data_IF_972422219636
#
_entry.id   IF_972422219636
#
_cell.length_a   1.000
_cell.length_b   1.000
_cell.length_c   1.000
_cell.angle_alpha   90.00
_cell.angle_beta   90.00
_cell.angle_gamma   90.00
#
_symmetry.space_group_name_H-M   'P 1'
#
loop_
_entity.id
_entity.type
_entity.pdbx_description
1 polymer ?
#
# COMPACT_ATOMS: atom_id res chain seq x y z
N UNK A 1 -7.05 -18.18 -0.85
CA UNK A 1 -6.66 -17.41 -1.82
C UNK A 1 -5.88 -16.59 -1.79
N UNK A 2 -4.75 -15.81 -1.81
CA UNK A 2 -4.20 -14.85 -1.48
C UNK A 2 -4.40 -13.98 -2.01
N UNK A 3 -5.00 -12.83 -1.66
CA UNK A 3 -5.41 -11.12 -1.81
C UNK A 3 -4.53 -10.29 -1.99
N UNK A 4 -4.05 -9.95 -3.03
CA UNK A 4 -3.17 -9.00 -3.67
C UNK A 4 -3.58 -7.83 -3.45
N UNK A 5 -3.54 -6.51 -2.44
CA UNK A 5 -4.16 -5.33 -2.67
C UNK A 5 -2.90 -3.92 -2.64
N UNK A 6 -3.06 -3.14 -3.71
CA UNK A 6 -1.90 -2.50 -3.58
C UNK A 6 -2.78 -0.90 -2.89
N UNK A 7 -1.70 -0.35 -2.07
CA UNK A 7 -1.99 0.73 -1.61
C UNK A 7 -1.53 2.46 -2.19
N UNK A 8 -2.37 2.93 -3.26
CA UNK A 8 -2.24 3.53 -4.03
C UNK A 8 -2.85 5.08 -4.27
N UNK A 9 -1.93 5.95 -4.37
CA UNK A 9 -2.61 7.39 -4.32
C UNK A 9 -1.08 8.35 -5.18
N UNK A 10 -1.48 9.18 -5.86
CA UNK A 10 -0.23 9.83 -6.97
C UNK A 10 -0.59 11.23 -5.79
N UNK A 11 -0.84 11.41 -4.37
CA UNK A 11 -0.60 12.56 -3.98
C UNK A 11 0.28 11.85 -3.11
N UNK A 12 1.40 12.38 -1.78
CA UNK A 12 1.63 12.01 -1.21
C UNK A 12 1.52 12.67 0.05
N UNK A 13 1.83 12.03 1.48
CA UNK A 13 1.33 12.42 2.36
C UNK A 13 -0.18 11.84 2.82
N UNK A 14 -1.07 11.63 2.25
CA UNK A 14 -2.65 10.98 2.16
C UNK A 14 -2.10 9.88 3.29
N UNK A 15 -1.69 9.45 4.00
CA UNK A 15 -1.51 8.11 4.96
C UNK A 15 -1.17 6.71 4.02
N UNK A 16 -0.90 6.52 2.72
CA UNK A 16 -0.29 5.42 2.34
C UNK A 16 -0.04 4.93 3.23
N UNK A 17 1.48 4.84 3.43
CA UNK A 17 2.77 3.64 4.27
C UNK A 17 1.73 3.70 5.74
N UNK A 18 1.10 4.41 6.59
CA UNK A 18 0.37 4.56 7.35
C UNK A 18 -0.72 3.46 7.32
N UNK A 19 -1.40 3.39 6.59
CA UNK A 19 -2.82 2.79 5.83
C UNK A 19 -2.14 1.34 5.80
N UNK A 20 -0.68 0.80 5.15
CA UNK A 20 -0.60 -0.20 4.36
C UNK A 20 0.26 -0.75 5.78
N UNK A 21 1.23 -0.06 6.52
CA UNK A 21 1.62 -1.14 8.05
C UNK A 21 0.27 -1.11 8.82
N UNK A 22 -1.27 -0.52 9.12
CA UNK A 22 -1.87 -0.45 10.22
C UNK A 22 -2.76 -1.65 9.75
N UNK A 23 -3.59 -1.49 8.52
CA UNK A 23 -4.23 -2.42 7.38
C UNK A 23 -3.49 -4.23 7.83
N UNK A 24 -2.24 -4.21 7.92
CA UNK A 24 -1.56 -5.10 7.32
C UNK A 24 -1.56 -5.97 8.91
N UNK A 25 -1.03 -5.25 9.74
CA UNK A 25 -1.07 -5.72 11.18
C UNK A 25 -2.42 -6.07 11.68
N UNK A 26 -3.33 -5.21 11.26
CA UNK A 26 -4.70 -5.35 11.62
C UNK A 26 -5.27 -7.12 11.09
N UNK A 27 -4.99 -6.88 10.04
CA UNK A 27 -5.13 -7.89 9.39
C UNK A 27 -4.75 -9.49 10.27
N UNK A 28 -3.27 -9.26 10.71
CA UNK A 28 -2.36 -10.48 11.16
C UNK A 28 -3.02 -10.81 12.77
N UNK A 29 -3.59 -9.71 13.22
CA UNK A 29 -4.33 -9.65 14.56
C UNK A 29 -5.54 -10.72 14.51
N UNK A 30 -6.03 -10.52 13.09
CA UNK A 30 -7.37 -11.51 12.69
C UNK A 30 -6.69 -12.97 12.31
N UNK A 31 -5.33 -13.36 12.58
CA UNK A 31 -4.91 -14.64 12.31
C UNK A 31 -4.63 -14.55 10.92
N UNK A 32 -4.93 -13.83 10.12
CA UNK A 32 -4.11 -13.97 8.61
C UNK A 32 -2.47 -13.96 8.39
N UNK A 33 -2.02 -14.26 7.48
CA UNK A 33 -0.96 -14.83 7.19
C UNK A 33 -0.49 -13.32 6.43
N UNK A 34 0.15 -12.34 6.80
CA UNK A 34 0.71 -10.83 5.96
C UNK A 34 1.97 -10.34 5.55
N UNK A 35 1.55 -10.33 4.32
CA UNK A 35 3.30 -9.82 3.92
C UNK A 35 2.85 -8.21 3.08
N UNK A 36 3.72 -7.74 3.99
CA UNK A 36 4.10 -6.16 3.29
C UNK A 36 5.01 -5.70 2.46
N UNK A 37 4.73 -5.11 1.56
CA UNK A 37 6.04 -4.74 0.12
C UNK A 37 6.28 -3.46 0.30
N UNK A 38 7.34 -3.07 0.58
CA UNK A 38 7.53 -1.22 0.33
C UNK A 38 8.48 -1.20 -1.21
N UNK A 39 7.03 -0.38 -1.89
CA UNK A 39 7.71 -0.12 -3.49
C UNK A 39 7.46 1.43 -3.71
N UNK A 40 8.20 1.99 -2.32
CA UNK A 40 8.40 3.37 -2.33
C UNK A 40 9.75 3.51 -2.29
N UNK A 41 11.16 4.00 -3.28
CA UNK A 41 12.20 4.48 -3.10
C UNK A 41 12.73 5.22 -1.95
N UNK A 42 11.96 5.86 -1.34
CA UNK A 42 12.07 6.35 0.15
C UNK A 42 11.96 5.62 1.28
N UNK A 43 11.49 4.63 1.17
CA UNK A 43 12.04 3.31 2.34
C UNK A 43 10.56 3.49 3.60
N UNK A 44 9.50 4.45 3.29
CA UNK A 44 8.65 4.84 4.13
C UNK A 44 8.18 3.47 5.26
N UNK A 45 7.87 3.05 4.78
CA UNK A 45 7.51 1.60 5.28
C UNK A 45 8.08 0.87 5.93
N UNK A 46 9.40 0.95 5.21
CA UNK A 46 10.75 -0.03 5.99
C UNK A 46 11.29 0.31 7.19
N UNK A 47 11.14 1.72 7.38
CA UNK A 47 11.49 3.13 8.66
C UNK A 47 10.05 2.60 9.63
N UNK A 48 8.79 2.50 9.23
CA UNK A 48 7.82 2.57 9.81
C UNK A 48 8.11 1.08 10.79
N UNK A 49 8.61 -0.10 10.20
CA UNK A 49 8.96 -1.38 10.50
C UNK A 49 9.85 -1.52 11.13
N UNK A 50 10.86 -0.58 11.75
CA UNK A 50 11.88 -0.79 12.40
C UNK A 50 13.41 -0.46 11.97
N UNK A 51 13.23 -0.03 10.65
CA UNK A 51 14.72 -0.16 10.02
C UNK A 51 14.62 1.27 9.74
N UNK A 52 15.68 1.90 10.64
CA UNK A 52 16.38 3.29 10.63
C UNK A 52 16.91 3.74 9.85
N UNK A 53 17.73 3.00 8.94
CA UNK A 53 18.63 3.36 7.71
C UNK A 53 18.43 2.29 6.67
N UNK A 54 17.22 2.72 5.75
CA UNK A 54 16.83 1.30 4.59
C UNK A 54 18.27 1.37 3.52
N UNK A 55 18.64 2.53 3.17
CA UNK A 55 19.98 2.56 2.58
C UNK A 55 21.29 1.72 2.58
N UNK A 56 20.88 0.94 4.21
CA UNK A 56 22.02 -0.05 4.71
C UNK A 56 22.08 -1.29 4.56
N UNK A 57 20.72 -1.63 4.07
CA UNK A 57 19.98 -2.75 3.61
C UNK A 57 20.69 -3.11 2.24
N UNK A 58 21.68 -4.43 1.98
CA UNK A 58 22.15 -5.00 1.64
C UNK A 58 21.11 -6.01 0.00
N UNK A 59 20.14 -6.10 0.46
CA UNK A 59 19.00 -7.13 -0.19
C UNK A 59 18.25 -6.70 -0.19
N UNK A 60 17.17 -5.65 -1.06
CA UNK A 60 16.10 -5.12 -1.27
C UNK A 60 14.71 -5.47 -2.46
N UNK A 61 13.52 -4.82 -2.52
CA UNK A 61 13.06 -4.82 -3.42
C UNK A 61 13.56 -4.81 -4.69
N UNK A 62 14.26 -3.76 -4.71
CA UNK A 62 15.24 -3.79 -5.88
C UNK A 62 16.08 -4.49 -6.26
N UNK A 63 16.29 -5.03 -5.54
CA UNK A 63 17.75 -6.17 -5.99
C UNK A 63 16.57 -7.45 -6.36
N UNK A 64 15.76 -7.80 -5.68
CA UNK A 64 14.70 -9.34 -6.36
C UNK A 64 14.17 -8.44 -7.37
N UNK A 65 13.99 -7.41 -7.90
CA UNK A 65 13.37 -7.16 -9.08
C UNK A 65 14.02 -7.21 -10.31
N UNK A 66 15.98 -7.02 -9.79
CA UNK A 66 16.69 -7.17 -10.50
C UNK A 66 17.17 -8.48 -10.73
N UNK A 67 16.84 -9.30 -10.20
CA UNK A 67 17.27 -11.11 -10.31
C UNK A 67 16.27 -11.28 -10.82
N UNK A 68 14.69 -10.92 -11.03
CA UNK A 68 13.71 -11.91 -11.72
C UNK A 68 13.73 -11.40 -13.21
N UNK A 69 14.63 -9.30 -13.44
CA UNK A 69 14.81 -9.23 -14.96
C UNK A 69 16.07 -10.38 -15.40
N UNK A 70 17.33 -10.33 -14.74
CA UNK A 70 18.13 -11.34 -15.27
C UNK A 70 18.14 -13.01 -14.91
N UNK A 71 16.93 -13.68 -14.37
CA UNK A 71 16.30 -14.99 -14.59
C UNK A 71 17.78 -15.38 -13.46
N UNK A 72 17.94 -14.54 -12.44
CA UNK A 72 18.81 -14.80 -11.35
C UNK A 72 18.09 -15.48 -9.76
N UNK A 73 18.83 -16.63 -9.08
CA UNK A 73 18.39 -17.28 -8.25
C UNK A 73 17.52 -15.95 -7.15
N UNK A 74 16.86 -16.29 -6.42
CA UNK A 74 16.20 -15.18 -5.26
C UNK A 74 16.48 -15.84 -4.03
N UNK A 75 17.10 -15.29 -2.94
CA UNK A 75 17.06 -15.33 -1.66
C UNK A 75 16.02 -14.77 -0.83
N UNK A 76 15.39 -15.79 -0.60
CA UNK A 76 13.70 -15.35 0.10
C UNK A 76 14.13 -15.14 1.19
N UNK A 77 15.56 -15.74 1.89
CA UNK A 77 15.43 -15.65 3.59
C UNK A 77 15.84 -14.22 3.80
N UNK A 78 17.28 -14.11 3.28
CA UNK A 78 17.65 -12.28 3.01
C UNK A 78 16.20 -11.23 2.69
N UNK A 79 15.42 -11.65 1.79
CA UNK A 79 14.51 -10.44 1.23
C UNK A 79 12.97 -10.47 2.20
N UNK A 80 12.75 -11.47 2.89
CA UNK A 80 11.34 -11.44 3.62
C UNK A 80 11.90 -11.33 5.15
N UNK A 81 11.85 -10.12 5.56
CA UNK A 81 11.85 -10.17 7.28
C UNK A 81 10.74 -9.85 7.95
N UNK A 82 10.96 -10.92 9.21
CA UNK A 82 10.03 -10.68 10.26
C UNK A 82 10.10 -9.39 11.51
N UNK A 83 8.66 -9.11 11.14
CA UNK A 83 8.27 -8.05 12.34
C UNK A 83 7.65 -8.55 13.72
N UNK A 84 8.04 -8.01 14.36
CA UNK A 84 7.38 -8.26 16.07
C UNK A 84 5.94 -8.74 16.10
N UNK A 85 5.30 -8.06 15.26
CA UNK A 85 3.93 -7.73 15.48
C UNK A 85 3.18 -8.73 14.59
N UNK A 86 3.55 -9.84 13.93
CA UNK A 86 3.66 -11.31 13.26
C UNK A 86 2.92 -11.09 11.89
N UNK A 87 3.81 -10.22 11.16
CA UNK A 87 4.01 -10.07 9.63
C UNK A 87 5.22 -9.84 9.43
N UNK A 88 5.28 -10.73 7.89
CA UNK A 88 6.14 -10.59 7.55
C UNK A 88 6.43 -9.22 6.41
N UNK A 89 7.88 -8.45 5.99
CA UNK A 89 7.83 -7.67 5.07
C UNK A 89 9.03 -7.67 4.12
N UNK A 90 9.13 -6.83 3.17
CA UNK A 90 10.40 -6.88 2.39
C UNK A 90 10.70 -5.04 1.88
N UNK A 91 11.54 -5.15 2.36
CA UNK A 91 12.31 -3.54 2.34
C UNK A 91 12.18 -3.05 1.10
N UNK A 92 11.78 -2.08 1.38
CA UNK A 92 12.95 -0.83 -0.05
C UNK A 92 14.31 0.15 0.34
N UNK A 93 14.43 0.77 -0.84
CA UNK A 93 16.10 1.21 -0.18
C UNK A 93 15.94 2.61 -1.27
N UNK A 94 16.49 3.72 -1.35
CA UNK A 94 16.90 4.65 -2.98
C UNK A 94 17.41 3.59 -4.37
N UNK A 95 17.77 2.70 -4.04
CA UNK A 95 18.15 2.04 -5.62
C UNK A 95 16.70 1.27 -6.15
N UNK A 96 15.81 1.61 -5.68
CA UNK A 96 14.81 1.16 -6.08
C UNK A 96 14.02 2.30 -7.17
N UNK A 97 14.76 3.45 -6.90
CA UNK A 97 14.40 5.18 -8.61
C UNK A 97 15.40 4.62 -9.23
N UNK A 98 16.62 3.98 -9.01
CA UNK A 98 17.21 3.28 -10.18
C UNK A 98 16.80 2.16 -11.12
N UNK A 99 16.30 1.29 -9.96
CA UNK A 99 16.04 -0.23 -11.32
C UNK A 99 14.88 0.87 -12.05
N UNK A 100 13.80 1.47 -11.29
CA UNK A 100 12.97 2.32 -12.62
C UNK A 100 13.21 2.83 -13.71
N UNK A 101 14.95 2.97 -13.64
CA UNK A 101 15.09 3.98 -14.69
C UNK A 101 16.20 2.66 -15.65
N UNK A 102 16.49 1.51 -15.18
CA UNK A 102 16.93 0.31 -15.89
C UNK A 102 16.28 -0.64 -16.52
N UNK A 103 14.63 -0.59 -16.43
CA UNK A 103 13.57 -0.98 -16.26
C UNK A 103 13.08 -0.55 -17.83
N UNK A 104 13.57 0.42 -18.20
CA UNK A 104 12.82 1.20 -19.32
C UNK A 104 13.44 0.00 -20.64
N UNK A 105 14.22 -0.80 -21.07
CA UNK A 105 14.63 -1.69 -22.37
C UNK A 105 14.28 -3.12 -21.49
N UNK A 106 13.85 -3.32 -20.26
CA UNK A 106 13.22 -4.93 -20.25
C UNK A 106 11.99 -5.34 -20.92
N UNK A 107 12.00 -6.54 -21.32
CA UNK A 107 10.80 -6.69 -22.05
C UNK A 107 9.97 -7.63 -21.04
N UNK A 108 8.55 -6.81 -21.27
CA UNK A 108 7.46 -7.24 -20.14
C UNK A 108 7.95 -6.42 -18.81
N UNK A 109 8.30 -5.73 -19.12
CA UNK A 109 8.90 -5.26 -17.32
C UNK A 109 7.31 -4.84 -16.54
N UNK A 110 6.27 -4.55 -16.77
CA UNK A 110 5.11 -4.44 -15.98
C UNK A 110 4.73 -5.41 -15.72
N UNK A 111 5.31 -7.15 -16.20
CA UNK A 111 5.03 -8.34 -15.15
C UNK A 111 6.19 -8.82 -14.22
N UNK A 112 7.14 -7.82 -13.62
CA UNK A 112 8.22 -8.21 -13.23
C UNK A 112 8.16 -8.23 -11.65
N UNK A 113 7.22 -7.32 -10.90
CA UNK A 113 6.57 -7.87 -9.65
C UNK A 113 5.64 -9.33 -9.96
N UNK A 114 4.84 -9.25 -10.61
CA UNK A 114 3.82 -10.14 -10.74
C UNK A 114 4.97 -11.65 -10.83
N UNK A 115 5.69 -11.71 -11.89
CA UNK A 115 6.50 -12.92 -11.73
C UNK A 115 7.30 -13.03 -10.70
N UNK A 116 7.57 -12.40 -9.72
CA UNK A 116 8.23 -12.39 -8.14
C UNK A 116 6.72 -13.23 -7.10
N UNK A 117 5.85 -12.23 -7.15
CA UNK A 117 4.48 -12.31 -6.08
C UNK A 117 4.39 -13.69 -6.46
N UNK A 118 4.12 -13.97 -7.75
CA UNK A 118 3.21 -15.68 -8.00
C UNK A 118 4.30 -16.79 -7.61
N UNK A 119 5.36 -16.36 -7.35
CA UNK A 119 6.55 -17.20 -6.11
C UNK A 119 6.20 -17.88 -4.94
N UNK A 120 5.57 -16.66 -3.97
CA UNK A 120 5.66 -16.34 -2.43
C UNK A 120 3.76 -16.20 -2.01
N UNK A 121 2.91 -15.73 -3.32
CA UNK A 121 1.72 -15.75 -2.96
C UNK A 121 1.09 -16.83 -1.92
N UNK A 122 1.46 -18.02 -2.14
CA UNK A 122 0.87 -19.33 -1.48
C UNK A 122 1.33 -19.19 0.15
N UNK A 123 1.96 -18.74 0.17
CA UNK A 123 2.18 -18.54 1.80
C UNK A 123 1.52 -17.59 2.85
N UNK A 124 1.01 -16.72 2.10
CA UNK A 124 -0.35 -15.60 2.49
C UNK A 124 -1.38 -15.17 2.39
N UNK A 125 -2.06 -15.02 3.25
CA UNK A 125 -3.61 -14.87 3.13
C UNK A 125 -3.85 -13.78 2.48
N UNK A 126 -2.87 -12.21 2.56
CA UNK A 126 -3.11 -11.20 2.16
C UNK A 126 -1.47 -10.73 1.87
N UNK A 127 -1.25 -10.01 0.60
CA UNK A 127 -0.47 -9.15 0.53
C UNK A 127 -0.57 -7.93 0.28
N UNK A 128 0.02 -6.79 0.93
CA UNK A 128 -0.59 -5.52 1.01
C UNK A 128 1.05 -4.48 -0.12
N UNK A 129 1.05 -3.81 -1.12
CA UNK A 129 1.68 -3.10 -1.13
C UNK A 129 2.00 -1.55 -1.10
N UNK A 130 2.87 -0.85 -0.47
CA UNK A 130 3.13 0.66 -0.50
C UNK A 130 3.60 1.45 -1.42
N UNK A 131 2.56 1.98 -2.59
CA UNK A 131 3.06 2.27 -3.84
C UNK A 131 3.81 3.86 -3.72
N UNK A 132 4.79 3.99 -4.48
CA UNK A 132 5.01 5.99 -4.29
C UNK A 132 4.36 6.21 -4.61
N UNK A 133 4.08 7.66 -4.56
CA UNK A 133 3.34 8.91 -5.28
C UNK A 133 3.57 9.19 -6.05
N UNK A 134 3.52 8.55 -6.94
CA UNK A 134 3.51 8.04 -8.44
C UNK A 134 3.06 7.23 -9.36
N UNK A 135 2.72 7.37 -10.79
CA UNK A 135 2.43 6.48 -11.63
C UNK A 135 3.55 5.81 -12.23
N UNK A 136 5.04 5.97 -12.14
CA UNK A 136 5.60 5.38 -12.89
C UNK A 136 5.58 3.95 -13.23
N UNK A 137 6.56 3.20 -13.20
CA UNK A 137 6.74 1.86 -13.66
C UNK A 137 6.61 0.77 -12.59
N UNK A 138 6.98 0.99 -11.53
CA UNK A 138 7.17 0.12 -10.23
C UNK A 138 5.58 0.52 -10.05
N UNK A 139 4.88 1.37 -9.65
CA UNK A 139 3.33 1.43 -9.36
C UNK A 139 2.55 0.79 -10.39
N UNK A 140 3.05 0.83 -11.84
CA UNK A 140 2.43 0.12 -13.13
C UNK A 140 2.33 -1.39 -12.35
N UNK A 141 3.88 -1.98 -12.04
CA UNK A 141 4.14 -3.50 -12.05
C UNK A 141 3.28 -4.06 -10.21
N UNK A 142 3.23 -3.05 -9.46
CA UNK A 142 1.81 -3.32 -8.41
C UNK A 142 0.73 -3.32 -9.00
N UNK A 143 0.31 -2.48 -9.58
CA UNK A 143 -1.14 -2.63 -10.13
C UNK A 143 -1.53 -3.88 -11.09
N UNK A 144 -0.41 -4.24 -11.78
CA UNK A 144 -0.91 -5.21 -13.03
C UNK A 144 -0.21 -6.65 -11.88
N UNK A 145 0.56 -7.37 -10.79
CA UNK A 145 0.08 -8.28 -9.67
C UNK A 145 -1.28 -8.58 -8.83
N UNK A 146 -1.65 -6.90 -8.64
CA UNK A 146 -2.54 -7.04 -7.74
C UNK A 146 -3.73 -7.62 -8.07
N UNK A 147 -5.01 -7.71 -7.23
CA UNK A 147 -6.39 -8.14 -7.52
C UNK A 147 -6.96 -6.83 -7.10
N UNK A 148 -7.02 -6.02 -6.38
CA UNK A 148 -7.56 -5.11 -6.29
C UNK A 148 -6.50 -3.56 -6.12
N UNK A 149 -7.21 -2.56 -5.62
CA UNK A 149 -6.68 -0.80 -5.67
C UNK A 149 -7.40 -0.68 -3.96
N UNK A 150 -7.03 0.02 -3.25
CA UNK A 150 -7.36 0.36 -2.11
C UNK A 150 -6.65 2.11 -2.29
N UNK A 151 -7.32 2.99 -2.13
CA UNK A 151 -7.27 4.03 -2.38
C UNK A 151 -7.24 5.11 -0.87
N UNK A 152 -6.31 5.36 -0.60
CA UNK A 152 -6.25 6.52 0.50
C UNK A 152 -6.49 7.48 0.19
N UNK A 153 -7.32 8.80 0.99
CA UNK A 153 -7.73 10.07 0.03
C UNK A 153 -7.72 10.76 1.25
N UNK A 154 -7.51 12.11 1.34
CA UNK A 154 -7.00 13.02 2.38
C UNK A 154 -8.54 13.81 2.08
N UNK A 155 -9.12 14.31 2.78
CA UNK A 155 -10.63 15.07 2.42
C UNK A 155 -9.63 16.66 2.47
N UNK A 156 -9.42 17.14 1.32
CA UNK A 156 -8.09 18.33 0.99
C UNK A 156 -9.00 18.36 -0.60
N UNK A 157 -9.34 20.13 -0.47
CA UNK A 157 -9.41 20.11 -1.70
C UNK A 157 -8.67 19.65 -2.63
N UNK A 158 -7.82 19.62 -2.97
CA UNK A 158 -6.94 19.29 -3.94
C UNK A 158 -6.90 17.51 -5.07
N UNK A 159 -7.97 16.77 -3.77
CA UNK A 159 -7.43 15.35 -4.38
C UNK A 159 -8.12 15.06 -5.57
N UNK A 160 -9.20 15.70 -6.28
CA UNK A 160 -9.78 15.47 -7.23
C UNK A 160 -9.24 15.05 -8.54
N UNK A 161 -8.26 15.69 -9.05
CA UNK A 161 -7.34 15.79 -10.11
C UNK A 161 -6.63 14.46 -9.92
N UNK A 162 -5.75 14.31 -8.75
CA UNK A 162 -4.20 12.81 -8.96
C UNK A 162 -5.32 11.89 -8.64
N UNK A 163 -6.88 11.86 -8.00
CA UNK A 163 -7.45 10.59 -7.65
C UNK A 163 -7.90 10.13 -9.32
N UNK A 164 -8.63 11.14 -10.39
CA UNK A 164 -8.83 10.87 -11.59
C UNK A 164 -7.77 10.33 -12.53
N UNK A 165 -6.38 11.04 -12.44
CA UNK A 165 -5.35 10.41 -13.06
C UNK A 165 -5.11 8.62 -12.34
N UNK A 166 -5.62 8.48 -11.35
CA UNK A 166 -5.31 7.22 -10.70
C UNK A 166 -5.99 5.79 -11.50
N UNK A 167 -6.96 6.87 -11.27
CA UNK A 167 -8.69 5.81 -11.47
C UNK A 167 -8.52 5.59 -13.50
N UNK A 168 -7.66 6.69 -14.10
CA UNK A 168 -7.66 6.33 -15.31
C UNK A 168 -6.79 5.32 -15.51
N UNK A 169 -5.33 5.28 -14.94
CA UNK A 169 -4.25 4.62 -14.55
C UNK A 169 -4.80 3.21 -14.73
N UNK A 170 -5.49 3.33 -13.81
CA UNK A 170 -6.19 1.66 -12.97
C UNK A 170 -7.11 0.92 -13.91
N UNK A 171 -7.83 1.96 -14.73
CA UNK A 171 -8.82 1.14 -16.11
C UNK A 171 -7.62 1.23 -17.13
N UNK A 172 -7.05 1.38 -17.67
CA UNK A 172 -5.94 1.57 -18.67
C UNK A 172 -4.96 -0.21 -17.80
N UNK A 173 -4.75 0.02 -17.32
CA UNK A 173 -3.81 -1.61 -16.65
C UNK A 173 -5.15 -2.31 -16.92
N UNK A 174 -6.10 -2.33 -16.08
CA UNK A 174 -7.55 -3.10 -16.22
C UNK A 174 -7.72 -3.85 -17.95
N UNK A 175 -7.39 -2.90 -18.48
CA UNK A 175 -8.29 -3.25 -19.69
C UNK A 175 -6.89 -3.78 -21.07
N UNK A 176 -5.96 -3.49 -20.61
CA UNK A 176 -4.55 -3.89 -21.10
C UNK A 176 -3.89 -5.08 -20.90
N UNK A 177 -3.72 -5.29 -19.50
CA UNK A 177 -2.77 -6.38 -18.93
C UNK A 177 -3.30 -7.34 -17.77
N UNK A 178 -4.11 -6.40 -16.61
CA UNK A 178 -4.81 -6.99 -15.89
C UNK A 178 -6.02 -6.97 -15.53
N UNK A 179 -7.12 -7.54 -15.91
CA UNK A 179 -8.58 -7.65 -16.34
C UNK A 179 -9.27 -7.77 -15.04
N UNK A 180 -9.13 -8.45 -14.20
CA UNK A 180 -9.05 -8.84 -12.79
C UNK A 180 -8.85 -7.78 -11.60
N UNK A 181 -8.38 -6.57 -11.92
CA UNK A 181 -7.93 -5.74 -11.07
C UNK A 181 -9.36 -4.65 -10.77
N UNK A 182 -9.41 -5.12 -9.46
CA UNK A 182 -10.96 -4.19 -9.39
C UNK A 182 -9.87 -2.86 -8.21
N UNK A 183 -10.91 -1.90 -7.69
CA UNK A 183 -11.00 -0.73 -6.82
C UNK A 183 -11.58 -1.36 -5.32
N UNK A 184 -10.75 -1.82 -4.45
CA UNK A 184 -11.18 -1.91 -2.95
C UNK A 184 -12.23 -1.03 -2.81
N UNK A 185 -11.82 0.05 -2.42
CA UNK A 185 -12.94 1.35 -2.25
C UNK A 185 -11.87 2.33 -1.88
N UNK A 186 -12.10 3.71 -1.56
CA UNK A 186 -11.62 4.60 -1.07
C UNK A 186 -11.98 4.93 0.64
N UNK A 187 -10.66 4.84 0.88
CA UNK A 187 -10.74 5.22 2.63
C UNK A 187 -9.90 6.62 3.07
N UNK A 188 -10.93 7.03 3.60
CA UNK A 188 -11.04 8.52 3.84
C UNK A 188 -9.85 8.61 4.89
N UNK A 189 -8.95 9.56 5.13
CA UNK A 189 -7.66 9.48 6.20
C UNK A 189 -7.51 11.15 6.45
N UNK A 190 -6.43 11.16 7.32
CA UNK A 190 -6.92 12.79 7.96
C UNK A 190 -8.08 13.60 8.43
N UNK A 191 -9.04 12.53 8.81
CA UNK A 191 -10.64 13.54 8.53
C UNK A 191 -10.27 14.19 9.83
N UNK A 192 -10.97 15.60 10.21
CA UNK A 192 -11.64 16.00 11.19
C UNK A 192 -13.30 16.33 10.64
N UNK A 193 -14.02 15.80 11.51
CA UNK A 193 -15.79 15.91 11.24
C UNK A 193 -16.05 16.62 12.39
N UNK A 194 -15.41 17.61 12.97
CA UNK A 194 -15.89 19.08 13.23
C UNK A 194 -15.71 19.94 12.11
N UNK A 195 -15.23 19.89 11.22
CA UNK A 195 -15.06 20.85 10.09
C UNK A 195 -16.02 20.54 8.91
N UNK A 196 -17.11 21.53 8.48
CA UNK A 196 -17.97 21.38 7.69
C UNK A 196 -17.20 21.31 6.41
N UNK A 197 -16.33 21.91 6.03
CA UNK A 197 -15.48 21.73 4.65
C UNK A 197 -15.02 20.03 4.53
N UNK A 198 -15.05 19.44 5.50
CA UNK A 198 -14.50 17.74 5.83
C UNK A 198 -15.80 17.20 4.81
N UNK A 199 -16.65 17.31 5.68
CA UNK A 199 -18.74 16.86 5.31
C UNK A 199 -18.94 17.53 3.80
N UNK A 200 -18.47 18.52 3.53
CA UNK A 200 -18.70 19.22 2.14
C UNK A 200 -17.87 18.16 1.04
N UNK A 201 -16.21 17.75 1.41
CA UNK A 201 -15.72 17.17 0.85
C UNK A 201 -16.07 15.63 0.56
N UNK A 202 -16.62 14.88 1.75
CA UNK A 202 -17.05 13.76 1.96
C UNK A 202 -18.45 13.16 1.00
N UNK A 203 -19.39 14.59 0.81
CA UNK A 203 -20.19 14.20 0.27
C UNK A 203 -20.29 14.73 -1.62
N UNK A 204 -19.26 15.36 -1.85
CA UNK A 204 -18.54 15.47 -2.91
C UNK A 204 -18.31 14.33 -3.96
N UNK A 205 -17.26 13.36 -2.65
CA UNK A 205 -16.87 12.57 -3.44
C UNK A 205 -17.87 11.22 -3.63
N UNK A 206 -18.63 11.12 -2.49
CA UNK A 206 -19.57 9.82 -2.20
C UNK A 206 -20.80 10.49 -3.68
N UNK A 207 -20.93 11.33 -3.84
CA UNK A 207 -21.78 11.83 -4.92
C UNK A 207 -20.96 11.14 -5.99
N UNK A 208 -19.81 11.89 -6.55
CA UNK A 208 -19.16 11.18 -7.76
C UNK A 208 -18.28 9.83 -8.08
N UNK A 209 -18.09 9.47 -6.81
CA UNK A 209 -17.54 7.86 -7.39
C UNK A 209 -18.28 7.09 -6.18
N UNK A 210 -18.85 7.20 -5.28
CA UNK A 210 -19.42 6.05 -4.41
C UNK A 210 -20.19 4.96 -5.17
N UNK A 211 -20.92 5.35 -6.35
CA UNK A 211 -21.40 4.12 -6.86
C UNK A 211 -20.56 3.40 -7.61
N UNK A 212 -19.18 4.18 -8.46
CA UNK A 212 -18.46 3.23 -9.22
C UNK A 212 -17.50 2.90 -8.61
N UNK A 213 -17.07 3.38 -6.97
CA UNK A 213 -15.44 2.63 -6.54
C UNK A 213 -15.98 2.01 -5.11
N UNK A 214 -17.15 2.79 -4.39
CA UNK A 214 -17.22 2.59 -3.28
C UNK A 214 -16.05 3.06 -2.21
N UNK A 215 -16.79 3.31 -0.51
CA UNK A 215 -15.86 4.46 -0.13
C UNK A 215 -15.96 3.55 1.18
N UNK A 216 -15.33 3.23 1.82
CA UNK A 216 -15.02 2.51 3.28
C UNK A 216 -15.98 3.29 4.36
N UNK A 217 -16.79 3.24 5.33
CA UNK A 217 -17.59 3.66 6.33
C UNK A 217 -16.11 4.15 7.21
N UNK A 218 -14.97 3.36 7.69
CA UNK A 218 -14.28 3.04 8.36
C UNK A 218 -13.79 4.97 7.75
N UNK A 219 -13.63 5.57 8.56
CA UNK A 219 -12.93 7.64 8.37
C UNK A 219 -11.88 7.45 9.37
N UNK A 220 -10.47 7.26 9.06
CA UNK A 220 -9.46 7.64 9.95
C UNK A 220 -8.85 8.73 10.19
N UNK A 221 -8.95 9.31 11.68
CA UNK A 221 -8.74 10.79 12.06
C UNK A 221 -7.50 11.46 11.87
N UNK A 222 -7.32 12.59 11.94
CA UNK A 222 -6.30 13.49 12.07
C UNK A 222 -5.88 12.73 13.42
N UNK A 223 -4.40 12.21 13.71
CA UNK A 223 -3.44 12.25 14.81
C UNK A 223 -2.15 12.36 14.72
N UNK A 224 -1.88 12.85 15.89
CA UNK A 224 -0.21 13.57 15.70
C UNK A 224 0.40 11.90 16.27
N UNK A 225 -0.38 11.51 17.24
CA UNK A 225 0.12 10.06 17.66
C UNK A 225 0.10 8.64 16.30
N UNK A 226 -0.65 9.12 15.47
CA UNK A 226 -0.63 8.06 14.10
C UNK A 226 1.12 8.44 13.70
N UNK A 227 1.20 9.73 13.48
CA UNK A 227 2.62 10.37 12.68
C UNK A 227 3.97 9.81 13.50
N UNK A 228 3.84 9.80 15.17
CA UNK A 228 4.58 9.37 15.87
C UNK A 228 5.13 7.96 15.50
N UNK A 229 4.03 7.22 15.49
CA UNK A 229 4.35 5.25 14.71
C UNK A 229 5.23 5.42 13.94
N UNK A 230 5.71 6.33 12.99
CA UNK A 230 6.72 6.05 12.21
C UNK A 230 7.65 6.09 12.67
N UNK A 231 8.36 7.28 13.95
CA UNK A 231 9.43 7.04 13.98
C UNK A 231 10.01 5.94 15.13
N UNK A 232 8.95 5.54 16.07
CA UNK A 232 9.09 4.17 16.98
C UNK A 232 9.28 2.84 16.40
N UNK A 233 8.85 2.64 14.87
CA UNK A 233 8.86 1.10 14.52
C UNK A 233 7.94 0.25 14.86
N UNK A 234 6.93 0.98 15.11
CA UNK A 234 5.18 0.32 15.40
C UNK A 234 4.21 0.76 15.24
N UNK A 235 3.49 -0.16 15.09
CA UNK A 235 1.59 0.45 14.57
C UNK A 235 1.11 0.96 15.84
N UNK A 236 -0.01 1.51 15.49
CA UNK A 236 -1.27 2.00 15.85
C UNK A 236 -1.12 1.24 16.98
N UNK A 237 -1.78 0.42 16.95
CA UNK A 237 -2.36 -1.01 17.82
C UNK A 237 -1.38 -1.21 19.39
N UNK A 238 -0.05 -0.78 19.25
CA UNK A 238 0.86 -0.69 20.50
C UNK A 238 1.25 0.31 20.87
N UNK A 239 1.46 1.56 19.92
CA UNK A 239 1.72 3.00 20.36
C UNK A 239 0.38 3.89 21.16
N UNK A 240 -1.02 3.10 20.61
CA UNK A 240 -2.21 4.28 20.99
C UNK A 240 -3.16 3.13 20.89
N UNK A 241 -3.09 1.99 21.77
CA UNK A 241 -4.00 0.89 21.57
C UNK A 241 -5.50 0.90 21.99
N UNK A 242 -6.05 2.28 22.52
CA UNK A 242 -7.33 2.98 22.84
C UNK A 242 -7.65 3.80 22.36
N UNK A 243 -6.75 4.67 21.09
CA UNK A 243 -7.10 5.99 20.48
C UNK A 243 -7.87 5.45 19.50
N UNK A 244 -8.41 6.29 19.06
CA UNK A 244 -9.66 6.85 18.00
C UNK A 244 -9.10 6.12 16.47
N UNK A 245 -7.86 6.13 16.47
CA UNK A 245 -7.01 5.73 14.91
C UNK A 245 -6.93 4.20 15.02
N UNK A 246 -6.30 3.54 16.68
CA UNK A 246 -6.24 2.05 16.30
C UNK A 246 -7.91 1.78 16.28
N UNK A 247 -9.16 1.77 16.72
CA UNK A 247 -10.14 1.53 16.39
C UNK A 247 -10.64 1.79 14.89
N UNK A 248 -10.33 2.85 14.50
CA UNK A 248 -10.97 3.41 13.02
C UNK A 248 -9.91 2.27 11.97
N UNK A 249 -8.46 2.01 12.29
CA UNK A 249 -8.12 0.70 11.02
C UNK A 249 -8.78 -0.77 11.55
N UNK A 250 -8.89 -0.76 12.64
CA UNK A 250 -9.78 -2.18 13.37
C UNK A 250 -10.50 -2.54 12.61
N UNK A 251 -11.83 -1.34 12.45
CA UNK A 251 -13.05 -1.15 11.35
C UNK A 251 -12.82 -0.98 10.21
N UNK A 252 -11.80 -0.36 9.68
CA UNK A 252 -11.70 -1.01 8.02
C UNK A 252 -10.61 -2.13 8.07
N UNK A 253 -10.21 -2.56 9.11
CA UNK A 253 -9.71 -4.57 8.94
C UNK A 253 -11.04 -5.33 8.36
N UNK A 254 -12.12 -5.39 9.49
CA UNK A 254 -13.76 -5.83 9.44
C UNK A 254 -13.93 -5.60 8.10
N UNK A 255 -13.75 -4.35 7.38
CA UNK A 255 -14.52 -4.23 6.14
C UNK A 255 -13.89 -4.67 5.36
N UNK A 256 -12.08 -4.58 5.44
CA UNK A 256 -11.58 -5.13 4.26
C UNK A 256 -12.22 -7.22 4.11
N UNK A 257 -11.94 -7.40 4.92
CA UNK A 257 -11.88 -9.23 5.29
C UNK A 257 -13.29 -9.21 4.90
N UNK A 258 -14.85 -8.55 4.82
CA UNK A 258 -15.89 -8.66 4.18
C UNK A 258 -15.85 -8.72 3.11
N UNK A 259 -15.24 -7.97 2.08
CA UNK A 259 -14.82 -7.79 0.83
C UNK A 259 -14.06 -8.85 0.27
N UNK A 260 -14.10 -10.32 1.10
CA UNK A 260 -12.83 -11.43 0.80
C UNK A 260 -13.99 -12.37 -0.60
#
# INVERSE_FOLDING_TARGET
MCKVIAIANQKGGVGKTTTTVNLGIGLARKGKRVLLIDADPQGSMTVSLGIDEPDKIEYSLANVLMDVVNEEEIDYEKIILKHEENIDFIPANIELAGLEVSMVNVMSRELVMKRFISNIKENYDYILIDCMPSLGMITINALVCDNSVLIPVQASYLPVKGLQQLIKTISRVRRQINQELKIEGMVMTMVDMRSNYTKDILEALESTYGETIGIFDSRIPMSVRAAETSAEGKSIYIHDPRGKVAKSYEELTEEVLVHE
#
